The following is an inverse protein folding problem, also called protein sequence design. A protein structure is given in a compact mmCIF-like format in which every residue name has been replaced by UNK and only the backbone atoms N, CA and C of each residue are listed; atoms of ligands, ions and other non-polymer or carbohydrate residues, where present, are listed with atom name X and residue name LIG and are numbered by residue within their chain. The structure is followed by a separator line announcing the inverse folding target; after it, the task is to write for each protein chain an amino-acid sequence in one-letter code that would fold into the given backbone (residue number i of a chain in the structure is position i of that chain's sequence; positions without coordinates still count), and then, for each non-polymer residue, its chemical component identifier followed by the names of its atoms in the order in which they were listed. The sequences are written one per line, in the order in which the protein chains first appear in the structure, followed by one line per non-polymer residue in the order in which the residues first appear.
data_IF_965039957977
#
_entry.id   IF_965039957977
#
_cell.length_a   1.000
_cell.length_b   1.000
_cell.length_c   1.000
_cell.angle_alpha   90.00
_cell.angle_beta   90.00
_cell.angle_gamma   90.00
#
_symmetry.space_group_name_H-M   'P 1'
#
loop_
_entity.id
_entity.type
_entity.pdbx_description
1 polymer ?
#
# COMPACT_ATOMS: atom_id res chain seq x y z
N UNK A 1 -21.67 10.04 -4.31
CA UNK A 1 -20.36 10.01 -4.09
C UNK A 1 -20.04 8.74 -4.41
N UNK A 2 -19.84 7.60 -3.36
CA UNK A 2 -19.06 6.18 -3.58
C UNK A 2 -19.04 5.69 -4.78
N UNK A 3 -20.54 5.90 -5.77
CA UNK A 3 -20.62 4.97 -6.69
C UNK A 3 -19.95 5.38 -7.80
N UNK A 4 -19.34 6.71 -7.55
CA UNK A 4 -18.99 8.42 -8.63
C UNK A 4 -16.84 7.28 -8.19
N UNK A 5 -16.61 6.78 -7.03
CA UNK A 5 -14.96 5.92 -7.26
C UNK A 5 -15.27 4.50 -7.13
N UNK A 6 -16.74 3.83 -8.02
CA UNK A 6 -16.62 2.64 -8.22
C UNK A 6 -16.83 1.45 -6.97
N UNK A 7 -17.24 2.21 -6.38
CA UNK A 7 -17.83 1.26 -4.74
C UNK A 7 -19.04 1.17 -5.02
N UNK A 8 -19.48 0.27 -5.13
CA UNK A 8 -21.27 -0.36 -5.27
C UNK A 8 -21.36 -0.80 -3.83
N UNK A 9 -22.13 0.32 -3.14
CA UNK A 9 -22.76 0.00 -1.81
C UNK A 9 -23.66 -1.17 -1.65
N UNK A 10 -23.50 -2.02 -0.71
CA UNK A 10 -24.52 -3.29 -1.07
C UNK A 10 -25.52 -3.18 -0.34
N UNK A 11 -25.88 -1.96 0.96
CA UNK A 11 -26.94 -1.65 1.41
C UNK A 11 -26.87 0.16 2.06
N UNK A 12 -28.23 0.61 1.58
CA UNK A 12 -28.04 1.57 2.72
C UNK A 12 -27.99 1.76 3.91
N UNK A 13 -28.40 0.14 4.89
CA UNK A 13 -28.33 0.12 6.21
C UNK A 13 -27.03 0.07 6.54
N UNK A 14 -26.16 -0.89 5.87
CA UNK A 14 -24.59 -1.07 6.16
C UNK A 14 -23.71 0.60 6.32
N UNK A 15 -23.89 1.03 5.48
CA UNK A 15 -23.67 2.43 5.28
C UNK A 15 -24.12 3.47 6.73
N UNK A 16 -25.54 3.32 6.98
CA UNK A 16 -26.05 3.89 8.02
C UNK A 16 -25.39 3.28 9.40
N UNK A 17 -25.21 1.96 9.59
CA UNK A 17 -24.56 1.15 10.90
C UNK A 17 -23.28 1.85 10.85
N UNK A 18 -22.33 2.05 9.90
CA UNK A 18 -21.09 2.22 9.54
C UNK A 18 -21.22 3.99 10.26
N UNK A 19 -21.95 4.91 10.17
CA UNK A 19 -22.23 6.00 10.10
C UNK A 19 -22.57 6.38 11.13
N UNK A 20 -23.34 5.82 12.39
CA UNK A 20 -23.38 5.48 13.57
C UNK A 20 -22.56 5.14 14.62
N UNK A 21 -21.75 4.07 13.92
CA UNK A 21 -20.37 3.96 14.73
C UNK A 21 -19.65 4.88 14.97
N UNK A 22 -19.65 5.93 14.28
CA UNK A 22 -18.22 7.25 13.92
C UNK A 22 -18.90 8.10 14.82
N UNK A 23 -20.09 7.69 15.94
CA UNK A 23 -20.49 8.73 16.91
C UNK A 23 -21.68 9.82 16.28
N UNK A 24 -22.35 9.53 15.04
CA UNK A 24 -22.95 10.82 15.00
C UNK A 24 -24.14 11.62 15.66
N UNK A 25 -23.99 12.16 15.99
CA UNK A 25 -25.22 13.52 16.68
C UNK A 25 -25.74 14.25 15.30
N UNK A 26 -25.09 14.14 14.35
CA UNK A 26 -25.01 14.97 13.57
C UNK A 26 -25.37 14.10 11.99
N UNK A 27 -25.91 15.04 11.28
CA UNK A 27 -26.76 14.79 10.09
C UNK A 27 -25.53 14.82 8.56
N UNK A 28 -24.60 15.39 8.69
CA UNK A 28 -23.51 15.88 8.03
C UNK A 28 -22.20 15.46 8.36
N UNK A 29 -21.81 14.63 7.65
CA UNK A 29 -19.95 13.88 7.40
C UNK A 29 -19.21 15.30 7.12
N UNK A 30 -18.20 15.21 8.19
CA UNK A 30 -16.75 16.39 7.85
C UNK A 30 -16.11 15.67 7.27
N UNK A 31 -14.66 16.52 6.68
CA UNK A 31 -13.42 15.26 5.97
C UNK A 31 -12.82 14.39 6.64
N UNK A 32 -12.42 14.96 8.06
CA UNK A 32 -11.82 13.54 8.88
C UNK A 32 -13.02 12.97 9.10
N UNK A 33 -13.85 12.63 9.12
CA UNK A 33 -14.98 11.46 9.55
C UNK A 33 -15.25 10.83 8.13
N UNK A 34 -14.94 11.65 7.25
CA UNK A 34 -14.98 11.21 5.70
C UNK A 34 -14.01 9.60 5.81
N UNK A 35 -12.85 10.48 5.94
CA UNK A 35 -11.30 10.20 5.45
C UNK A 35 -11.14 8.66 6.81
N UNK A 36 -11.81 8.51 7.98
CA UNK A 36 -12.06 7.71 8.37
C UNK A 36 -12.93 6.21 8.10
N UNK A 37 -14.10 6.90 7.86
CA UNK A 37 -15.08 6.18 7.12
C UNK A 37 -14.18 5.45 5.99
N UNK A 38 -13.41 5.96 4.97
CA UNK A 38 -13.09 5.37 4.05
C UNK A 38 -11.76 4.97 4.34
N UNK A 39 -11.07 5.00 4.97
CA UNK A 39 -10.08 4.08 5.84
C UNK A 39 -10.86 2.39 6.02
N UNK A 40 -12.18 2.33 6.39
CA UNK A 40 -12.65 1.78 7.20
C UNK A 40 -12.74 0.82 6.60
N UNK A 41 -13.69 1.22 5.38
CA UNK A 41 -14.18 0.64 3.92
C UNK A 41 -12.95 -0.26 3.25
N UNK A 42 -12.36 0.78 3.21
CA UNK A 42 -11.10 -0.46 2.26
C UNK A 42 -10.30 -1.25 3.10
N UNK A 43 -10.08 -1.08 4.43
CA UNK A 43 -9.70 -1.84 5.25
C UNK A 43 -10.55 -3.35 5.05
N UNK A 44 -11.81 -3.22 5.81
CA UNK A 44 -12.80 -4.28 5.71
C UNK A 44 -12.94 -4.99 4.29
N UNK A 45 -12.72 -4.50 3.21
CA UNK A 45 -12.85 -5.18 1.99
C UNK A 45 -11.67 -6.03 1.56
N UNK A 46 -10.53 -5.59 2.16
CA UNK A 46 -9.19 -5.80 2.27
C UNK A 46 -8.55 -6.69 3.69
N UNK A 47 -9.44 -7.13 4.06
CA UNK A 47 -8.92 -7.85 5.42
C UNK A 47 -8.94 -9.31 5.55
N UNK A 48 -9.50 -9.85 4.60
CA UNK A 48 -9.39 -11.29 3.95
C UNK A 48 -8.00 -11.59 3.32
N UNK A 49 -7.72 -10.78 3.18
CA UNK A 49 -6.12 -11.36 2.47
C UNK A 49 -5.24 -11.65 3.53
N UNK A 50 -4.65 -13.21 3.49
CA UNK A 50 -4.17 -13.58 4.36
C UNK A 50 -2.76 -12.92 4.07
N UNK A 51 -2.31 -12.46 5.38
CA UNK A 51 -1.08 -11.45 5.20
C UNK A 51 -0.26 -12.74 6.25
N UNK A 52 1.04 -13.49 5.38
CA UNK A 52 1.66 -14.04 5.68
C UNK A 52 2.27 -13.86 7.22
N UNK A 53 2.76 -14.60 8.27
CA UNK A 53 3.13 -13.73 9.36
C UNK A 53 1.92 -13.42 10.52
N UNK A 54 0.58 -13.01 9.71
CA UNK A 54 -0.22 -12.31 10.49
C UNK A 54 -1.06 -13.50 11.65
N UNK A 55 -1.20 -15.27 10.97
CA UNK A 55 -1.64 -16.09 11.48
C UNK A 55 -0.68 -16.23 13.21
N UNK A 56 0.40 -16.10 12.89
CA UNK A 56 1.72 -16.30 14.15
C UNK A 56 1.19 -15.24 15.22
N UNK A 57 0.37 -13.80 15.03
CA UNK A 57 0.10 -13.17 15.64
C UNK A 57 -1.21 -13.80 16.38
N UNK A 58 -1.23 -14.10 17.63
CA UNK A 58 -2.62 -15.06 17.95
C UNK A 58 -3.53 -14.03 18.18
N UNK A 59 -4.81 -14.20 18.53
CA UNK A 59 -6.06 -13.55 18.74
C UNK A 59 -5.61 -12.30 19.89
N UNK A 60 -4.50 -12.20 20.63
CA UNK A 60 -4.42 -11.19 21.55
C UNK A 60 -3.30 -10.36 20.98
N UNK A 61 -3.42 -8.69 20.59
CA UNK A 61 -2.75 -7.71 20.29
C UNK A 61 -1.45 -7.78 20.08
N UNK A 62 -1.19 -7.78 18.66
CA UNK A 62 -0.13 -7.13 17.94
C UNK A 62 -0.77 -6.37 16.75
N UNK A 63 -1.27 -4.94 17.25
CA UNK A 63 -2.06 -4.42 16.11
C UNK A 63 -0.80 -3.57 15.78
N UNK A 64 0.11 -3.47 15.92
CA UNK A 64 0.99 -2.90 15.21
C UNK A 64 2.33 -4.08 14.54
N UNK A 65 3.01 -3.50 13.61
CA UNK A 65 4.26 -4.19 12.39
C UNK A 65 5.47 -3.63 13.17
N UNK A 66 6.40 -4.13 13.97
CA UNK A 66 7.69 -3.52 13.63
C UNK A 66 8.33 -3.12 13.08
N UNK A 67 9.32 -2.40 13.00
CA UNK A 67 10.43 -2.11 11.84
C UNK A 67 11.15 -3.66 11.54
N UNK A 68 11.79 -4.22 12.93
CA UNK A 68 11.95 -5.89 12.72
C UNK A 68 11.17 -6.74 12.32
N UNK A 69 9.44 -6.83 12.29
CA UNK A 69 8.84 -7.56 11.64
C UNK A 69 8.46 -7.05 9.98
N UNK A 70 8.32 -5.42 9.65
CA UNK A 70 8.54 -5.22 8.49
C UNK A 70 10.01 -5.82 7.86
N UNK A 71 10.94 -5.72 8.43
CA UNK A 71 12.05 -6.02 7.58
C UNK A 71 12.34 -7.59 7.54
N UNK A 72 11.75 -8.76 8.34
CA UNK A 72 11.68 -10.17 7.87
C UNK A 72 10.55 -10.31 6.88
N UNK A 73 9.48 -9.20 6.66
CA UNK A 73 8.57 -9.47 5.52
C UNK A 73 9.82 -9.07 4.34
N UNK A 74 10.03 -8.13 4.20
CA UNK A 74 10.55 -7.68 3.36
C UNK A 74 11.71 -8.84 2.81
N UNK A 75 12.54 -9.65 3.65
CA UNK A 75 13.93 -10.68 3.22
C UNK A 75 12.96 -11.84 2.89
N UNK A 76 12.14 -12.39 3.87
CA UNK A 76 11.40 -13.93 3.54
C UNK A 76 10.56 -14.02 2.80
N UNK A 77 9.89 -12.88 2.46
CA UNK A 77 8.55 -12.97 1.37
C UNK A 77 8.86 -11.92 0.12
N UNK A 78 9.34 -10.78 0.09
CA UNK A 78 9.11 -10.08 -0.78
C UNK A 78 10.62 -10.16 -1.77
N UNK A 79 11.75 -10.91 -0.91
CA UNK A 79 13.31 -10.48 -1.41
C UNK A 79 13.82 -9.73 -1.77
N UNK A 80 13.65 -8.81 -0.79
CA UNK A 80 14.11 -7.71 -0.99
C UNK A 80 15.54 -7.65 -0.32
N UNK A 81 16.70 -7.55 -1.03
CA UNK A 81 18.16 -7.53 -0.31
C UNK A 81 18.46 -6.10 0.27
N UNK A 82 18.19 -5.11 -0.47
CA UNK A 82 18.23 -4.15 0.30
C UNK A 82 17.77 -3.77 2.00
N UNK A 83 16.82 -4.52 2.15
CA UNK A 83 16.50 -4.66 3.85
C UNK A 83 17.43 -5.54 4.64
N UNK A 84 18.46 -6.29 3.99
CA UNK A 84 19.17 -6.30 5.28
C UNK A 84 20.24 -5.19 5.71
N UNK A 85 20.10 -3.81 4.94
CA UNK A 85 20.31 -2.56 6.00
C UNK A 85 19.21 -2.28 6.96
N UNK A 86 18.65 -2.34 8.41
CA UNK A 86 17.88 -1.96 8.75
C UNK A 86 17.94 -0.42 9.12
N UNK A 87 18.83 0.34 8.78
CA UNK A 87 18.71 1.82 8.29
C UNK A 87 18.06 2.29 7.46
N UNK A 88 17.97 1.57 5.96
CA UNK A 88 17.29 1.98 5.11
C UNK A 88 16.34 1.35 4.87
N UNK A 89 15.45 0.66 5.77
CA UNK A 89 13.92 -0.17 6.09
C UNK A 89 13.67 0.97 6.86
N UNK A 90 14.12 1.63 8.22
CA UNK A 90 13.52 2.57 8.72
C UNK A 90 13.61 3.71 8.08
N UNK A 91 14.39 4.15 7.57
CA UNK A 91 13.86 5.45 6.10
C UNK A 91 12.43 5.11 5.73
N UNK A 92 13.09 4.05 4.80
CA UNK A 92 11.59 3.70 4.20
C UNK A 92 10.61 3.64 4.92
N UNK A 93 10.38 3.34 5.95
CA UNK A 93 9.07 3.29 7.13
C UNK A 93 8.57 4.90 7.00
N UNK A 94 9.61 5.53 7.68
CA UNK A 94 9.42 7.24 7.89
C UNK A 94 9.32 7.99 6.63
N UNK A 95 9.59 7.48 5.62
CA UNK A 95 9.34 8.20 4.55
C UNK A 95 7.94 7.71 3.67
N UNK A 96 7.73 6.56 3.97
CA UNK A 96 6.22 6.37 3.64
C UNK A 96 4.85 6.83 4.52
N UNK A 97 5.40 6.99 5.82
CA UNK A 97 4.60 6.88 6.96
C UNK A 97 4.29 8.48 6.94
N UNK A 98 5.26 9.17 6.50
CA UNK A 98 4.84 10.44 6.21
C UNK A 98 3.97 11.26 7.61
N UNK A 99 4.03 10.78 8.75
CA UNK A 99 3.87 11.21 9.44
C UNK A 99 4.97 12.25 10.85
N UNK A 100 4.95 13.71 10.60
CA UNK A 100 6.11 14.12 11.33
C UNK A 100 6.22 13.98 12.98
N UNK A 101 5.11 13.30 13.78
CA UNK A 101 4.87 13.32 14.77
C UNK A 101 5.47 12.00 15.72
N UNK A 102 5.42 11.22 14.56
CA UNK A 102 6.17 9.82 14.78
C UNK A 102 7.49 9.57 14.68
N UNK A 103 8.01 10.70 14.24
CA UNK A 103 9.77 11.06 13.88
C UNK A 103 10.04 10.84 15.18
N UNK A 104 9.73 10.89 16.57
CA UNK A 104 10.49 10.84 17.89
C UNK A 104 10.86 8.99 18.27
N UNK A 105 9.74 8.69 17.80
CA UNK A 105 9.89 7.41 18.03
C UNK A 105 10.27 6.01 16.90
N UNK A 106 10.32 5.05 17.06
CA UNK A 106 10.78 3.67 15.90
C UNK A 106 9.76 3.55 15.64
N UNK A 107 9.58 3.60 13.74
CA UNK A 107 8.56 3.31 13.29
C UNK A 107 8.02 2.05 12.89
N UNK A 108 6.37 1.83 13.10
CA UNK A 108 5.88 1.24 13.21
C UNK A 108 4.67 0.73 12.10
N UNK A 109 3.73 0.05 11.79
CA UNK A 109 2.83 -0.31 10.74
C UNK A 109 1.97 -0.90 11.35
N UNK A 110 0.32 0.15 11.59
CA UNK A 110 -0.80 -0.19 11.86
C UNK A 110 -1.15 -1.49 10.71
N UNK A 111 -2.16 -2.27 10.96
CA UNK A 111 -2.70 -3.33 10.12
C UNK A 111 -3.04 -2.77 9.11
N UNK A 112 -4.04 -1.44 8.80
CA UNK A 112 -4.65 -0.71 7.71
C UNK A 112 -3.10 0.05 7.49
N UNK A 113 -2.17 0.59 7.37
CA UNK A 113 -1.02 1.35 6.80
C UNK A 113 -0.24 -0.08 6.49
N UNK A 114 -0.27 -1.40 6.72
CA UNK A 114 0.57 -2.10 5.95
C UNK A 114 -0.61 -2.82 4.74
N UNK A 115 -1.68 -2.68 5.09
CA UNK A 115 -1.83 -3.35 3.86
C UNK A 115 -2.38 -1.92 2.97
N UNK A 116 -2.21 -0.59 3.18
CA UNK A 116 -2.03 0.11 2.06
C UNK A 116 -0.48 0.10 1.55
N UNK A 117 0.19 -0.14 2.41
CA UNK A 117 1.57 -0.71 1.83
C UNK A 117 2.15 -1.74 1.00
N UNK A 118 1.03 -2.55 1.01
CA UNK A 118 1.14 -3.64 -0.39
C UNK A 118 0.29 -3.25 -1.53
N UNK A 119 -0.63 -2.83 -1.27
CA UNK A 119 -1.28 -1.76 -2.87
C UNK A 119 -0.39 -0.10 -2.99
N UNK A 120 0.17 -0.50 -2.34
CA UNK A 120 0.99 1.17 -2.61
C UNK A 120 1.68 1.06 -3.92
N UNK A 121 2.48 2.42 -4.35
CA UNK A 121 3.40 2.17 -5.81
C UNK A 121 5.06 1.90 -4.94
N UNK A 122 5.17 1.80 -3.80
CA UNK A 122 6.14 0.91 -3.57
C UNK A 122 6.41 -0.23 -3.41
N UNK A 123 5.24 -0.73 -3.03
CA UNK A 123 5.58 -2.32 -2.91
C UNK A 123 4.82 -2.61 -4.67
N UNK A 124 5.30 -1.91 -5.84
CA UNK A 124 5.69 -2.91 -7.06
C UNK A 124 6.20 -3.97 -7.55
N UNK A 125 5.45 -4.72 -8.36
CA UNK A 125 5.77 -5.74 -9.18
C UNK A 125 7.02 -5.28 -10.20
N UNK A 126 6.88 -5.01 -10.65
CA UNK A 126 7.45 -4.04 -11.84
C UNK A 126 8.67 -3.28 -11.22
N UNK A 127 10.10 -4.05 -11.40
CA UNK A 127 11.28 -3.71 -11.42
C UNK A 127 11.86 -2.66 -12.02
N UNK A 128 11.98 -1.28 -11.61
CA UNK A 128 12.34 0.22 -11.75
C UNK A 128 13.55 0.38 -11.74
N UNK A 129 14.27 -0.53 -12.26
CA UNK A 129 15.43 -0.49 -12.52
C UNK A 129 15.22 -1.33 -14.48
N UNK A 130 14.55 -1.92 -14.71
CA UNK A 130 14.32 -1.46 -16.29
C UNK A 130 13.49 -0.40 -16.83
N UNK A 131 12.94 0.18 -15.81
CA UNK A 131 12.86 1.86 -16.73
C UNK A 131 13.54 2.66 -17.41
N UNK A 132 14.89 2.68 -16.85
CA UNK A 132 16.05 3.36 -17.40
C UNK A 132 16.94 2.16 -18.69
N UNK A 133 16.92 2.99 -19.55
CA UNK A 133 17.86 2.69 -20.87
C UNK A 133 19.19 2.25 -20.14
N UNK A 134 19.76 0.91 -20.47
CA UNK A 134 21.42 0.65 -20.37
C UNK A 134 22.18 1.31 -21.73
N UNK A 135 22.72 2.23 -21.58
CA UNK A 135 23.58 2.14 -22.91
C UNK A 135 24.53 1.25 -23.76
N UNK A 136 25.19 0.44 -22.32
CA UNK A 136 25.86 -0.69 -22.85
C UNK A 136 25.34 -1.68 -24.04
N UNK A 137 23.54 -1.71 -23.67
CA UNK A 137 23.04 -2.55 -24.93
C UNK A 137 22.26 -2.36 -25.97
N UNK A 138 23.03 -0.67 -25.99
CA UNK A 138 22.62 0.06 -27.41
C UNK A 138 22.91 0.05 -28.57
N UNK A 139 24.37 -0.90 -28.70
CA UNK A 139 25.75 -0.47 -29.33
C UNK A 139 25.24 -1.47 -30.34
N UNK A 140 24.66 -2.57 -30.61
CA UNK A 140 24.35 -4.09 -31.19
C UNK A 140 23.65 -3.56 -32.77
N UNK A 141 23.99 -4.29 -33.46
CA UNK A 141 23.56 -3.80 -35.23
C UNK A 141 21.83 -3.68 -34.86
N UNK A 142 21.04 -2.75 -35.48
CA UNK A 142 19.76 -2.18 -35.43
C UNK A 142 18.91 -3.90 -35.73
N UNK A 143 18.97 -4.61 -36.01
CA UNK A 143 18.17 -6.11 -36.69
C UNK A 143 18.46 -6.92 -35.63
N UNK A 144 19.05 -6.28 -34.45
CA UNK A 144 18.92 -7.25 -32.70
C UNK A 144 17.97 -6.83 -31.63
N UNK A 145 17.62 -5.60 -32.61
CA UNK A 145 16.38 -5.02 -31.29
C UNK A 145 14.87 -5.60 -31.96
N UNK A 146 14.02 -5.01 -30.34
CA UNK A 146 12.53 -5.29 -30.63
C UNK A 146 12.06 -3.80 -30.89
N UNK A 147 11.52 -3.13 -32.31
CA UNK A 147 11.56 -1.98 -32.35
C UNK A 147 9.60 -2.28 -32.43
N UNK A 148 9.35 -1.10 -31.02
CA UNK A 148 8.19 -0.95 -30.88
C UNK A 148 7.56 0.15 -32.37
N UNK A 149 6.57 -0.27 -33.19
CA UNK A 149 6.16 -0.12 -34.67
C UNK A 149 4.73 -0.07 -34.50
N UNK A 150 4.26 1.38 -35.11
CA UNK A 150 2.71 1.41 -35.01
C UNK A 150 2.30 1.56 -36.35
N UNK A 151 1.41 1.01 -37.11
CA UNK A 151 0.65 0.87 -38.36
C UNK A 151 -0.42 2.13 -38.69
N UNK A 152 -0.31 2.70 -39.52
CA UNK A 152 -1.39 3.89 -40.10
C UNK A 152 -1.85 4.68 -38.55
N UNK A 153 -0.87 5.33 -37.78
CA UNK A 153 -0.52 6.34 -36.75
C UNK A 153 -1.42 7.71 -37.08
N UNK A 154 -1.79 8.14 -38.37
CA UNK A 154 -2.09 8.77 -38.28
C UNK A 154 -3.97 8.99 -39.28
N UNK A 155 -4.64 7.72 -38.79
CA UNK A 155 -5.53 7.51 -39.59
C UNK A 155 -6.95 7.98 -37.91
#
# INVERSE_FOLDING_TARGET
MLSQVNYRVPNMRFLRDRLTELEQRSREINYAQFAMLYRSLMYDAQKTIPIPFTETFGECERTKISLEDFQKFLLDYQKDMWATDLHKVREFMFHFLHDPLREIEEPYFTLKEFVTFLFSKENTVWDLELDTVCPQNMDNPLSHYWISSSHNTCR
#
